data_IF_006555342331
#
_entry.id   IF_006555342331
#
_cell.length_a   1.000
_cell.length_b   1.000
_cell.length_c   1.000
_cell.angle_alpha   90.00
_cell.angle_beta   90.00
_cell.angle_gamma   90.00
#
_symmetry.space_group_name_H-M   'P 1'
#
loop_
_entity.id
_entity.type
_entity.pdbx_description
1 polymer ?
#
# COMPACT_ATOMS: atom_id res chain seq x y z
N UNK A 1 -1.80 -12.63 -16.06
CA UNK A 1 -1.03 -11.05 -16.63
C UNK A 1 -2.00 -10.73 -17.28
N UNK A 2 -2.27 -9.70 -16.75
CA UNK A 2 -3.18 -8.30 -17.15
C UNK A 2 -3.25 -7.68 -18.44
N UNK A 3 -4.07 -7.39 -18.70
CA UNK A 3 -3.99 -6.37 -20.34
C UNK A 3 -3.31 -5.40 -20.40
N UNK A 4 -2.37 -4.39 -21.20
CA UNK A 4 -1.50 -2.81 -20.84
C UNK A 4 -3.20 -2.24 -21.03
N UNK A 5 -2.97 -0.66 -20.14
CA UNK A 5 -3.71 -0.38 -19.55
C UNK A 5 -3.29 0.82 -18.49
N UNK A 6 -4.23 1.72 -18.28
CA UNK A 6 -4.22 2.75 -16.87
C UNK A 6 -5.49 2.36 -16.07
N UNK A 7 -4.86 2.05 -14.70
CA UNK A 7 -5.72 0.99 -13.64
C UNK A 7 -5.84 2.02 -12.70
N UNK A 8 -6.58 1.90 -11.51
CA UNK A 8 -7.11 2.15 -10.20
C UNK A 8 -7.47 1.53 -10.02
N UNK A 9 -6.66 1.26 -8.35
CA UNK A 9 -6.98 0.19 -7.48
C UNK A 9 -7.07 0.86 -6.24
N UNK A 10 -8.33 0.35 -5.26
CA UNK A 10 -7.96 0.66 -3.77
C UNK A 10 -7.37 -0.35 -2.77
N UNK A 11 -6.29 -0.96 -2.59
CA UNK A 11 -5.84 -1.49 -1.79
C UNK A 11 -5.98 -1.85 -0.39
N UNK A 12 -6.92 -2.17 0.42
CA UNK A 12 -7.63 -2.36 1.47
C UNK A 12 -6.95 -3.59 2.20
N UNK A 13 -7.05 -4.16 3.63
CA UNK A 13 -6.56 -4.53 4.92
C UNK A 13 -7.69 -4.10 5.67
N UNK A 14 -8.85 -5.08 5.85
CA UNK A 14 -9.71 -5.39 7.18
C UNK A 14 -9.54 -6.34 8.36
N UNK A 15 -9.28 -5.91 9.68
CA UNK A 15 -9.40 -6.97 10.62
C UNK A 15 -10.53 -7.07 11.52
N UNK A 16 -11.62 -5.67 11.48
CA UNK A 16 -12.20 -5.70 11.78
C UNK A 16 -11.93 -4.60 13.19
N UNK A 17 -10.95 -4.64 13.59
CA UNK A 17 -10.30 -3.30 14.91
C UNK A 17 -9.68 -2.57 14.20
N UNK A 18 -8.73 -3.27 13.14
CA UNK A 18 -8.16 -1.95 12.18
C UNK A 18 -8.31 -2.67 10.76
N UNK A 19 -8.39 -1.46 10.11
CA UNK A 19 -8.95 -0.76 9.31
C UNK A 19 -8.42 -0.54 7.88
N UNK A 20 -7.38 -0.44 7.08
CA UNK A 20 -7.28 0.67 6.46
C UNK A 20 -7.14 0.58 4.91
N UNK A 21 -7.26 1.29 3.82
CA UNK A 21 -6.91 1.41 2.75
C UNK A 21 -6.61 2.58 1.79
N UNK A 22 -5.42 2.18 0.73
CA UNK A 22 -4.92 3.92 0.06
C UNK A 22 -5.51 3.24 -1.69
N UNK A 23 -5.21 4.53 -2.77
CA UNK A 23 -5.37 4.42 -3.79
C UNK A 23 -4.06 4.48 -4.52
N UNK A 24 -4.03 3.71 -5.92
CA UNK A 24 -3.13 3.61 -6.29
C UNK A 24 -3.67 3.71 -7.90
N UNK A 25 -2.73 5.03 -8.57
CA UNK A 25 -2.88 5.18 -10.24
C UNK A 25 -2.03 4.80 -10.34
N UNK A 26 -1.43 3.10 -11.75
CA UNK A 26 -0.63 2.85 -12.37
C UNK A 26 -0.87 2.40 -13.69
N UNK A 27 0.11 2.05 -14.32
CA UNK A 27 0.12 1.83 -16.18
C UNK A 27 0.78 0.52 -16.24
N UNK A 28 0.05 -0.73 -17.25
CA UNK A 28 0.61 -2.12 -17.69
C UNK A 28 1.38 -1.77 -18.78
N UNK A 29 2.33 -1.84 -19.44
CA UNK A 29 2.40 -1.61 -20.91
C UNK A 29 3.39 -3.20 -21.41
N UNK A 30 4.04 -2.91 -22.80
CA UNK A 30 4.71 -3.83 -23.02
C UNK A 30 6.29 -3.01 -22.29
N UNK A 31 6.85 -3.45 -21.57
CA UNK A 31 8.21 -2.76 -21.02
C UNK A 31 7.97 -2.88 -19.63
N UNK A 32 8.18 -1.58 -18.92
CA UNK A 32 8.53 -1.62 -17.81
C UNK A 32 7.00 -0.91 -17.24
N UNK A 33 6.67 -1.36 -15.89
CA UNK A 33 4.96 -0.89 -15.73
C UNK A 33 5.26 -0.26 -14.30
N UNK A 34 5.02 0.92 -14.12
CA UNK A 34 4.74 1.97 -13.41
C UNK A 34 3.93 2.62 -12.58
N UNK A 35 3.80 3.40 -11.19
CA UNK A 35 2.70 4.00 -10.44
C UNK A 35 3.55 5.31 -11.33
N UNK A 36 1.74 5.97 -11.20
CA UNK A 36 1.62 7.14 -11.71
C UNK A 36 1.27 8.19 -9.63
N UNK A 37 0.48 7.50 -8.90
CA UNK A 37 0.34 8.06 -7.75
C UNK A 37 -0.16 7.39 -7.09
N UNK A 38 0.26 7.32 -5.70
CA UNK A 38 -0.61 6.84 -4.56
C UNK A 38 -1.36 8.08 -3.27
N UNK A 39 -2.44 7.96 -3.36
CA UNK A 39 -3.47 8.89 -2.76
C UNK A 39 -4.38 8.54 -1.48
N UNK A 40 -5.27 9.08 -1.23
CA UNK A 40 -6.27 9.08 -0.06
C UNK A 40 -5.83 7.78 0.63
N UNK A 41 -5.02 7.88 1.76
CA UNK A 41 -4.80 7.08 2.83
C UNK A 41 -6.04 7.16 3.58
N UNK A 42 -6.52 6.10 4.46
CA UNK A 42 -7.83 6.06 4.88
C UNK A 42 -7.47 4.82 5.68
N UNK A 43 -7.73 5.02 7.56
CA UNK A 43 -7.42 4.52 8.80
C UNK A 43 -8.53 4.35 9.40
N UNK A 44 -9.23 3.02 9.98
CA UNK A 44 -9.96 3.28 11.32
C UNK A 44 -9.32 2.22 11.97
N UNK A 45 -9.96 2.63 13.72
CA UNK A 45 -9.21 2.09 14.29
C UNK A 45 -10.64 1.75 15.12
N UNK A 46 -10.91 0.83 16.34
CA UNK A 46 -12.00 0.84 17.15
C UNK A 46 -11.20 0.38 18.25
N UNK A 47 -11.55 1.69 19.47
CA UNK A 47 -10.64 1.00 21.03
C UNK A 47 -9.12 1.87 20.41
N UNK A 48 -8.91 2.46 19.93
CA UNK A 48 -7.74 3.16 19.66
C UNK A 48 -7.73 4.37 18.97
N UNK A 49 -6.42 5.04 18.53
CA UNK A 49 -6.16 5.77 18.15
C UNK A 49 -5.17 5.56 16.70
N UNK A 50 -4.37 6.47 15.99
CA UNK A 50 -3.38 6.15 15.24
C UNK A 50 -2.77 8.17 14.89
N UNK A 51 -1.89 7.54 14.30
CA UNK A 51 -0.81 8.76 14.19
C UNK A 51 0.04 8.82 12.98
N UNK A 52 0.85 9.54 12.26
CA UNK A 52 1.77 9.71 11.08
C UNK A 52 1.33 8.73 10.05
N UNK A 53 0.03 9.04 9.36
CA UNK A 53 -0.44 8.18 8.30
C UNK A 53 0.21 8.46 7.46
N UNK A 54 0.91 8.14 6.39
CA UNK A 54 1.47 8.72 5.46
C UNK A 54 1.22 7.48 3.82
N UNK A 55 1.07 8.32 2.73
CA UNK A 55 1.48 7.27 1.47
C UNK A 55 2.27 7.86 0.40
N UNK A 56 3.06 7.20 -0.52
CA UNK A 56 4.11 7.61 -0.62
C UNK A 56 4.71 6.26 -1.66
N UNK A 57 4.81 7.16 -3.35
CA UNK A 57 5.73 6.41 -4.18
C UNK A 57 7.27 5.94 -3.68
N UNK A 58 7.33 4.45 -2.98
CA UNK A 58 8.77 4.08 -3.33
C UNK A 58 9.95 4.47 -4.20
N UNK A 59 9.19 3.38 -5.19
CA UNK A 59 9.78 3.18 -6.50
C UNK A 59 8.72 3.24 -7.57
N UNK A 60 8.70 4.38 -8.63
CA UNK A 60 7.99 4.95 -9.67
C UNK A 60 8.00 3.94 -10.31
N UNK A 61 8.77 3.35 -11.18
CA UNK A 61 9.44 2.59 -12.15
C UNK A 61 9.84 0.93 -12.09
N UNK A 62 8.91 0.18 -12.88
CA UNK A 62 9.82 -1.14 -12.39
C UNK A 62 11.40 -1.44 -13.53
N UNK A 63 12.53 -2.36 -13.22
CA UNK A 63 13.16 -2.49 -13.36
C UNK A 63 13.07 -3.90 -13.91
N UNK A 64 14.55 -4.41 -14.56
CA UNK A 64 14.93 -5.43 -14.97
C UNK A 64 14.65 -6.53 -13.64
N UNK A 65 14.77 -6.18 -12.46
CA UNK A 65 15.04 -6.98 -11.44
C UNK A 65 13.88 -6.54 -10.46
N UNK A 66 13.51 -5.50 -10.46
CA UNK A 66 12.38 -5.20 -9.36
C UNK A 66 11.21 -4.84 -9.87
N UNK A 67 9.99 -4.85 -8.68
CA UNK A 67 8.82 -4.20 -9.21
C UNK A 67 8.41 -2.75 -8.75
N UNK A 68 8.14 -1.69 -9.17
CA UNK A 68 7.46 -0.63 -8.81
C UNK A 68 6.55 -0.75 -7.36
N UNK A 69 6.50 0.01 -6.78
CA UNK A 69 5.60 0.12 -5.46
C UNK A 69 6.13 1.29 -4.97
N UNK A 70 4.29 1.17 -4.27
CA UNK A 70 4.11 2.26 -2.96
C UNK A 70 3.88 1.94 -1.66
N UNK A 71 3.66 2.51 -0.63
CA UNK A 71 3.86 2.48 0.68
C UNK A 71 2.42 3.61 1.11
N UNK A 72 1.68 2.56 2.40
CA UNK A 72 1.05 3.47 3.21
C UNK A 72 1.60 2.81 4.45
N UNK A 73 2.29 4.00 5.17
CA UNK A 73 2.10 4.02 6.45
C UNK A 73 1.86 4.68 7.75
N UNK A 74 1.47 4.30 8.84
CA UNK A 74 1.16 4.94 10.07
C UNK A 74 1.54 3.88 11.37
N UNK A 75 1.32 4.94 12.61
CA UNK A 75 1.51 4.20 14.08
C UNK A 75 0.11 4.00 14.68
N UNK A 76 -0.14 2.63 15.19
CA UNK A 76 -1.36 2.22 15.51
C UNK A 76 -1.38 2.11 17.88
N UNK A 77 -2.04 2.61 18.30
CA UNK A 77 -2.39 2.33 19.75
C UNK A 77 -3.56 1.58 19.93
N UNK A 78 -3.61 0.88 20.82
CA UNK A 78 -5.13 0.15 21.19
C UNK A 78 -4.64 -0.33 22.37
N UNK A 79 -5.86 -0.92 22.97
CA UNK A 79 -5.06 -1.48 24.71
C UNK A 79 -4.42 -2.15 24.55
N UNK A 80 -4.60 -2.87 23.98
CA UNK A 80 -3.14 -4.34 23.86
C UNK A 80 -1.55 -3.94 23.64
N UNK A 81 -1.28 -1.88 23.45
CA UNK A 81 -0.08 -1.65 22.64
C UNK A 81 0.01 -0.81 21.67
N UNK A 82 1.13 -0.59 21.46
CA UNK A 82 1.55 -0.09 20.14
C UNK A 82 2.45 -0.53 19.11
N UNK A 83 2.25 -0.21 17.79
CA UNK A 83 2.39 -0.81 16.28
C UNK A 83 2.56 0.02 15.46
N UNK A 84 3.29 -0.34 14.36
CA UNK A 84 3.16 0.43 13.21
C UNK A 84 2.53 -0.65 11.69
N UNK A 85 1.97 -0.37 10.78
CA UNK A 85 1.74 -0.95 9.86
C UNK A 85 2.91 0.20 8.59
N UNK A 86 3.03 -1.54 7.78
CA UNK A 86 3.44 -0.75 6.05
C UNK A 86 2.74 -1.53 5.19
N UNK A 87 2.05 -0.86 4.85
CA UNK A 87 1.10 -1.73 3.59
C UNK A 87 1.63 -1.29 2.38
N UNK A 88 2.18 -2.06 1.80
CA UNK A 88 2.62 -1.84 0.47
C UNK A 88 1.44 -2.61 -0.82
N UNK A 89 1.93 -1.99 -2.07
CA UNK A 89 1.77 -2.38 -2.86
C UNK A 89 2.56 -2.15 -4.49
N UNK A 90 2.12 -2.86 -4.89
CA UNK A 90 3.65 -3.79 -6.34
C UNK A 90 2.88 -3.86 -7.40
N UNK A 91 3.35 -3.28 -8.57
CA UNK A 91 3.21 -3.70 -9.85
C UNK A 91 4.47 -3.63 -10.85
N UNK A 92 4.34 -4.59 -11.52
CA UNK A 92 5.16 -5.30 -12.24
C UNK A 92 5.08 -6.40 -13.06
N UNK A 93 5.93 -6.98 -14.08
CA UNK A 93 5.53 -8.10 -14.98
C UNK A 93 4.38 -8.37 -15.34
N UNK A 94 3.38 -6.96 -16.06
CA UNK A 94 2.19 -7.04 -16.39
C UNK A 94 0.95 -7.26 -15.31
N UNK A 95 1.65 -7.02 -14.09
CA UNK A 95 0.35 -7.37 -13.08
C UNK A 95 0.82 -6.96 -11.69
N UNK A 96 -0.20 -7.05 -10.85
CA UNK A 96 0.03 -6.06 -9.60
C UNK A 96 -0.69 -6.80 -8.40
N UNK A 97 0.69 -6.63 -7.16
CA UNK A 97 -0.16 -7.44 -5.67
C UNK A 97 -0.04 -6.05 -4.83
N UNK A 98 -0.85 -6.90 -3.66
CA UNK A 98 -1.33 -5.80 -2.19
C UNK A 98 -0.30 -6.84 -1.12
N UNK A 99 0.55 -6.18 -0.25
CA UNK A 99 1.27 -7.42 0.80
C UNK A 99 1.41 -6.20 1.42
N UNK A 100 1.32 -6.68 3.09
CA UNK A 100 0.85 -6.39 4.38
C UNK A 100 2.46 -6.71 5.25
N UNK A 101 3.23 -5.83 6.04
CA UNK A 101 4.09 -5.82 7.15
C UNK A 101 3.99 -5.57 8.29
N UNK A 102 3.34 -5.87 9.82
CA UNK A 102 3.41 -5.71 10.76
C UNK A 102 4.71 -5.63 11.68
N UNK A 103 5.02 -4.75 11.97
CA UNK A 103 6.11 -4.49 13.14
C UNK A 103 5.80 -4.06 14.55
N UNK A 104 5.93 -5.18 15.59
CA UNK A 104 5.05 -5.56 16.62
C UNK A 104 6.26 -4.55 18.16
N UNK A 105 6.09 -3.82 18.10
CA UNK A 105 6.65 -2.95 19.33
C UNK A 105 6.70 -3.86 20.97
N UNK A 106 7.14 -4.67 21.61
CA UNK A 106 7.03 -4.84 22.85
C UNK A 106 6.84 -4.14 24.15
#
# INVERSE_FOLDING_TARGET
>A
MKSNGSYTVKSYWNTGILNYSFQTDFVLRSGYDYINKSYNPNVTIIGGTYDNEKVSVQRKHETSTKRAYSRMDFSYEVFTGKSSVDFYFQVGNNDYETTLSLKDSK
#
